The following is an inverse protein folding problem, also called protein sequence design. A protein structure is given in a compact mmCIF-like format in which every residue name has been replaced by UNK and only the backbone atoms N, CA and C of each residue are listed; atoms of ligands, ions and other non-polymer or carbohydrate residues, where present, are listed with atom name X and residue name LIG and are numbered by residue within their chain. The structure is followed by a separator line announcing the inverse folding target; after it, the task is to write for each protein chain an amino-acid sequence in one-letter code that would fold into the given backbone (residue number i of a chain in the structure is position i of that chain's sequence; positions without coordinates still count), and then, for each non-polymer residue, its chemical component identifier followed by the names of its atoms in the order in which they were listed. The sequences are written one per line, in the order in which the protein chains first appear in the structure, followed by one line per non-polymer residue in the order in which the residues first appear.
data_IF_995117077988
#
_entry.id   IF_995117077988
#
_cell.length_a   1.000
_cell.length_b   1.000
_cell.length_c   1.000
_cell.angle_alpha   90.00
_cell.angle_beta   90.00
_cell.angle_gamma   90.00
#
_symmetry.space_group_name_H-M   'P 1'
#
loop_
_entity.id
_entity.type
_entity.pdbx_description
1 polymer ?
#
# COMPACT_ATOMS: atom_id res chain seq x y z
N UNK A 1 -17.90 6.61 25.78
CA UNK A 1 -15.74 6.84 25.36
C UNK A 1 -15.27 5.80 26.01
N UNK A 2 -14.91 4.76 25.81
CA UNK A 2 -14.79 3.61 25.99
C UNK A 2 -13.16 3.21 25.38
N UNK A 3 -12.15 3.60 26.06
CA UNK A 3 -10.68 3.59 25.39
C UNK A 3 -10.22 2.24 25.60
N UNK A 4 -10.61 1.10 24.70
CA UNK A 4 -9.98 -0.05 24.63
C UNK A 4 -8.71 0.00 24.77
N UNK A 5 -8.24 -0.43 25.89
CA UNK A 5 -6.71 -0.35 26.43
C UNK A 5 -6.20 -1.94 25.54
N UNK A 6 -5.05 -2.01 24.76
CA UNK A 6 -4.55 -2.73 23.76
C UNK A 6 -3.79 -3.47 25.09
N UNK A 7 -4.18 -5.08 25.31
CA UNK A 7 -3.07 -5.70 26.21
C UNK A 7 -2.14 -6.38 25.37
N UNK A 8 -1.13 -5.85 25.67
CA UNK A 8 0.04 -6.38 24.70
C UNK A 8 0.49 -7.21 26.06
N UNK A 9 0.30 -8.52 25.12
CA UNK A 9 1.53 -9.78 26.11
C UNK A 9 2.39 -9.56 25.76
N UNK A 10 3.56 -9.09 26.39
CA UNK A 10 4.79 -9.41 26.11
C UNK A 10 5.31 -10.98 26.35
N UNK A 11 5.45 -12.18 25.64
CA UNK A 11 6.32 -12.88 25.90
C UNK A 11 7.73 -12.79 24.61
N UNK A 12 9.14 -12.92 25.50
CA UNK A 12 10.11 -13.02 25.45
C UNK A 12 10.64 -13.81 24.86
N UNK A 13 9.86 -14.65 23.92
CA UNK A 13 10.50 -15.68 23.22
C UNK A 13 10.15 -15.77 21.64
N UNK A 14 10.52 -14.49 20.59
CA UNK A 14 9.89 -14.82 19.39
C UNK A 14 8.77 -14.36 19.55
N UNK A 15 8.51 -13.04 18.88
CA UNK A 15 7.56 -12.24 18.80
C UNK A 15 6.57 -12.68 17.44
N UNK A 16 6.11 -13.53 17.24
CA UNK A 16 5.33 -13.76 16.02
C UNK A 16 3.99 -12.91 15.64
N UNK A 17 3.97 -11.90 15.22
CA UNK A 17 2.19 -11.18 15.06
C UNK A 17 1.23 -11.87 13.77
N UNK A 18 0.50 -12.20 14.24
CA UNK A 18 -0.56 -12.93 13.61
C UNK A 18 -1.06 -11.72 13.28
N UNK A 19 -1.47 -11.33 11.43
CA UNK A 19 -2.23 -10.39 10.89
C UNK A 19 -3.50 -11.32 10.84
N UNK A 20 -4.63 -10.52 11.25
CA UNK A 20 -6.21 -10.42 10.49
C UNK A 20 -6.11 -10.27 9.31
N UNK A 21 -6.82 -10.71 8.54
CA UNK A 21 -7.60 -9.79 7.35
C UNK A 21 -7.63 -8.55 7.43
N UNK A 22 -8.14 -8.24 8.95
CA UNK A 22 -7.92 -6.58 8.33
C UNK A 22 -7.25 -5.87 8.95
N UNK A 23 -6.46 -6.19 9.69
CA UNK A 23 -4.49 -5.40 9.57
C UNK A 23 -4.06 -5.78 8.58
N UNK A 24 -4.39 -6.52 7.73
CA UNK A 24 -3.57 -6.83 6.13
C UNK A 24 -4.34 -5.73 5.31
N UNK A 25 -5.69 -5.33 5.33
CA UNK A 25 -6.37 -4.36 4.76
C UNK A 25 -5.82 -2.79 5.47
N UNK A 26 -5.55 -2.44 6.60
CA UNK A 26 -4.79 -1.58 6.88
C UNK A 26 -3.70 -1.64 6.56
N UNK A 27 -2.95 -2.34 6.18
CA UNK A 27 -1.61 -1.96 5.61
C UNK A 27 -1.86 -1.97 4.39
N UNK A 28 -2.24 -2.06 3.30
CA UNK A 28 -2.91 -1.95 2.09
C UNK A 28 -3.17 -0.12 2.33
N UNK A 29 -4.39 0.14 3.01
CA UNK A 29 -5.02 1.29 3.38
C UNK A 29 -3.74 2.73 3.33
N UNK A 30 -2.43 1.92 4.14
CA UNK A 30 -1.37 3.01 4.44
C UNK A 30 -0.39 2.81 3.37
N UNK A 31 -0.40 1.91 2.71
CA UNK A 31 0.25 1.83 1.20
C UNK A 31 -0.13 2.93 0.72
N UNK A 32 -1.54 3.01 0.06
CA UNK A 32 -2.11 4.08 -0.85
C UNK A 32 -1.60 5.54 0.07
N UNK A 33 -1.95 5.59 1.44
CA UNK A 33 -1.40 7.22 1.78
C UNK A 33 0.11 7.80 1.68
N UNK A 34 0.73 6.91 2.03
CA UNK A 34 1.83 6.79 1.33
C UNK A 34 2.09 7.42 -0.23
N UNK A 35 1.48 6.61 -1.02
CA UNK A 35 1.66 6.79 -2.74
C UNK A 35 1.21 7.92 -3.00
N UNK A 36 -0.14 8.35 -2.45
CA UNK A 36 -0.61 9.37 -2.33
C UNK A 36 0.02 10.67 -2.10
N UNK A 37 0.87 10.77 -0.83
CA UNK A 37 1.40 11.39 0.01
C UNK A 37 3.05 11.90 -1.20
N UNK A 38 3.45 10.65 -1.45
CA UNK A 38 4.76 10.91 -2.24
C UNK A 38 4.68 11.12 -3.27
N UNK A 39 3.25 10.82 -4.66
CA UNK A 39 3.14 11.66 -5.75
C UNK A 39 2.87 13.26 -5.70
N UNK A 40 1.92 13.60 -4.50
CA UNK A 40 1.81 14.97 -4.38
C UNK A 40 3.15 15.69 -4.13
N UNK A 41 3.73 15.17 -3.55
CA UNK A 41 5.40 16.23 -2.98
C UNK A 41 5.87 16.06 -3.89
N UNK A 42 6.37 14.69 -5.47
CA UNK A 42 6.88 14.81 -6.48
C UNK A 42 6.46 15.43 -7.11
N UNK A 43 4.85 15.53 -7.37
CA UNK A 43 4.45 16.86 -8.61
C UNK A 43 5.03 18.28 -8.24
N UNK A 44 4.87 18.37 -6.62
CA UNK A 44 5.19 19.42 -6.44
C UNK A 44 6.44 19.93 -6.29
N UNK A 45 7.67 18.94 -6.70
CA UNK A 45 8.90 19.11 -6.65
C UNK A 45 9.38 19.57 -8.59
N UNK A 46 8.49 18.98 -9.41
CA UNK A 46 9.06 19.07 -10.48
C UNK A 46 8.58 19.91 -11.42
N UNK A 47 9.49 20.88 -11.85
CA UNK A 47 9.54 22.14 -12.84
C UNK A 47 9.39 22.52 -13.79
N UNK A 48 10.39 21.23 -14.02
CA UNK A 48 10.69 21.13 -15.92
C UNK A 48 9.68 20.56 -17.38
N UNK A 49 8.84 19.71 -16.31
CA UNK A 49 8.15 18.73 -17.16
C UNK A 49 6.83 18.66 -16.91
N UNK A 50 6.14 19.44 -17.15
CA UNK A 50 4.19 19.52 -17.37
C UNK A 50 3.66 17.81 -17.42
N UNK A 51 4.62 17.17 -18.25
CA UNK A 51 3.61 15.46 -18.66
C UNK A 51 4.19 14.64 -17.38
N UNK A 52 5.40 14.92 -16.80
CA UNK A 52 5.87 13.95 -15.71
C UNK A 52 5.22 14.77 -14.71
N UNK A 53 4.96 15.66 -14.18
CA UNK A 53 4.13 16.45 -13.31
C UNK A 53 2.56 15.99 -13.47
N UNK A 54 2.13 16.20 -14.40
CA UNK A 54 0.61 15.62 -14.60
C UNK A 54 0.46 14.05 -13.83
N UNK A 55 1.35 13.30 -14.71
CA UNK A 55 1.79 11.63 -14.16
C UNK A 55 1.02 11.59 -12.95
N UNK A 56 2.17 12.38 -12.34
CA UNK A 56 2.02 12.20 -10.67
C UNK A 56 0.55 12.67 -9.84
N UNK A 57 -0.06 13.86 -10.55
CA UNK A 57 -0.79 14.54 -9.96
C UNK A 57 -2.43 13.11 -10.32
N UNK A 58 -2.21 12.56 -11.59
CA UNK A 58 -3.02 12.03 -11.63
C UNK A 58 -2.74 10.18 -11.08
N UNK A 59 -1.67 10.04 -10.44
CA UNK A 59 -1.29 8.80 -9.79
C UNK A 59 -1.70 8.88 -8.20
N UNK A 60 -2.13 10.08 -7.94
CA UNK A 60 -2.12 10.47 -6.84
C UNK A 60 -3.57 10.77 -6.42
N UNK A 61 -4.61 10.99 -7.28
CA UNK A 61 -5.98 10.88 -7.53
C UNK A 61 -6.51 9.11 -7.51
N UNK A 62 -5.74 8.55 -8.44
CA UNK A 62 -5.77 6.95 -8.37
C UNK A 62 -5.70 6.79 -6.94
N UNK A 63 -4.78 6.77 -6.64
CA UNK A 63 -4.21 6.13 -4.92
C UNK A 63 -5.33 6.40 -3.57
N UNK A 64 -6.33 7.86 -4.00
CA UNK A 64 -7.10 8.31 -3.14
C UNK A 64 -8.72 7.23 -3.72
N UNK A 65 -8.45 6.81 -4.80
CA UNK A 65 -9.68 5.66 -5.16
C UNK A 65 -9.07 4.40 -4.19
N UNK A 66 -8.21 4.12 -4.81
CA UNK A 66 -7.94 2.51 -4.42
C UNK A 66 -7.73 2.65 -2.54
N UNK A 67 -7.69 3.73 -1.73
CA UNK A 67 -7.57 3.75 -0.54
C UNK A 67 -9.28 3.85 -0.13
N UNK A 68 -10.05 4.26 -0.54
CA UNK A 68 -11.31 4.34 -0.68
C UNK A 68 -12.09 3.08 -0.85
N UNK A 69 -11.35 2.36 -1.71
CA UNK A 69 -11.90 0.55 -2.35
C UNK A 69 -11.60 0.04 -0.75
N UNK A 70 -10.39 -0.04 -0.53
CA UNK A 70 -9.67 -0.86 0.48
C UNK A 70 -10.39 -0.77 1.77
N UNK A 71 -11.23 0.56 1.84
CA UNK A 71 -11.67 0.95 3.32
C UNK A 71 -13.33 0.05 2.97
N UNK A 72 -14.23 0.30 1.97
CA UNK A 72 -14.92 -0.49 1.58
C UNK A 72 -14.82 -2.07 2.01
N UNK A 73 -13.42 -2.78 1.41
CA UNK A 73 -13.62 -4.22 1.64
C UNK A 73 -13.21 -4.19 3.60
N UNK A 74 -12.61 -3.26 3.76
CA UNK A 74 -12.39 -3.12 5.65
C UNK A 74 -13.92 -3.59 6.16
N UNK A 75 -14.35 -2.06 5.59
CA UNK A 75 -15.79 -2.14 6.52
C UNK A 75 -16.83 -3.43 6.20
N UNK A 76 -16.59 -4.32 5.56
CA UNK A 76 -17.20 -5.56 5.24
C UNK A 76 -17.11 -6.75 5.75
N UNK A 77 -15.44 -6.95 6.36
CA UNK A 77 -14.93 -7.49 7.11
C UNK A 77 -15.52 -7.72 8.65
N UNK A 78 -16.68 -9.00 9.01
CA UNK A 78 -17.08 -9.48 10.21
C UNK A 78 -15.97 -9.92 11.21
N UNK A 79 -16.23 -9.76 12.35
CA UNK A 79 -14.99 -10.49 13.50
C UNK A 79 -14.65 -11.84 12.97
N UNK A 80 -15.88 -12.63 12.90
CA UNK A 80 -15.50 -13.83 12.71
C UNK A 80 -15.04 -14.28 11.25
N UNK A 81 -14.70 -13.57 10.45
CA UNK A 81 -13.95 -13.90 9.31
C UNK A 81 -12.32 -13.37 9.90
N UNK A 82 -11.69 -13.45 11.01
CA UNK A 82 -11.06 -14.10 11.18
C UNK A 82 -10.22 -15.23 11.86
N UNK A 83 -10.22 -16.54 10.41
CA UNK A 83 -9.58 -17.82 11.19
C UNK A 83 -8.05 -17.40 10.92
N UNK A 84 -7.75 -17.76 12.64
CA UNK A 84 -6.45 -17.83 13.16
C UNK A 84 -5.19 -17.76 12.20
N UNK A 85 -4.55 -16.69 11.33
CA UNK A 85 -3.62 -16.63 10.01
C UNK A 85 -2.94 -17.84 10.48
N UNK A 86 -2.26 -18.98 9.62
CA UNK A 86 -1.33 -19.71 9.46
C UNK A 86 -0.43 -18.40 9.86
N UNK A 87 0.45 -18.98 10.85
CA UNK A 87 1.20 -18.24 11.33
C UNK A 87 2.95 -18.17 9.99
N UNK A 88 2.67 -19.00 9.11
CA UNK A 88 4.10 -18.92 8.10
C UNK A 88 3.26 -17.72 7.23
N UNK A 89 2.46 -17.22 7.13
CA UNK A 89 1.64 -16.36 5.86
C UNK A 89 1.26 -14.91 6.72
N UNK A 90 1.22 -15.07 7.98
CA UNK A 90 1.19 -13.31 8.95
C UNK A 90 2.97 -13.09 8.96
N UNK A 91 3.95 -14.04 9.01
CA UNK A 91 5.12 -13.80 8.94
C UNK A 91 5.51 -13.54 7.51
N UNK A 92 5.16 -14.04 6.29
CA UNK A 92 5.53 -13.57 5.13
C UNK A 92 4.34 -11.94 4.70
N UNK A 93 3.29 -11.60 4.81
CA UNK A 93 2.63 -10.73 4.91
C UNK A 93 3.56 -9.77 5.45
N UNK A 94 4.06 -9.50 6.75
CA UNK A 94 5.01 -8.68 7.68
C UNK A 94 6.02 -8.93 6.68
N UNK A 95 6.82 -9.26 6.16
CA UNK A 95 7.99 -9.48 5.29
C UNK A 95 7.46 -8.80 4.10
N UNK A 96 6.44 -8.91 3.27
CA UNK A 96 6.19 -8.31 2.43
C UNK A 96 6.00 -6.28 2.96
N UNK A 97 5.06 -6.07 3.72
CA UNK A 97 5.35 -4.66 4.30
C UNK A 97 6.21 -4.11 4.72
N UNK A 98 7.00 -5.30 5.46
CA UNK A 98 8.33 -4.34 5.76
C UNK A 98 9.22 -3.92 4.74
N UNK A 99 9.50 -4.87 3.55
CA UNK A 99 10.09 -4.70 1.97
C UNK A 99 9.67 -3.64 1.53
N UNK A 100 8.31 -3.43 1.48
CA UNK A 100 7.24 -2.62 0.55
C UNK A 100 7.83 -0.86 0.91
N UNK A 101 8.70 -0.15 -0.25
CA UNK A 101 9.23 0.98 -0.40
C UNK A 101 8.03 2.19 0.76
N UNK A 102 6.83 1.89 0.63
CA UNK A 102 5.86 2.73 1.54
C UNK A 102 5.19 2.25 2.60
N UNK A 103 5.42 0.87 3.19
CA UNK A 103 4.68 -0.01 4.24
C UNK A 103 4.78 0.81 5.77
N UNK A 104 6.29 1.59 5.50
CA UNK A 104 5.96 2.23 7.07
C UNK A 104 5.15 3.64 7.00
N UNK A 105 4.95 4.18 8.40
CA UNK A 105 3.85 5.16 8.20
C UNK A 105 4.76 6.44 8.11
N UNK A 106 4.47 7.16 7.11
CA UNK A 106 4.83 8.48 6.76
C UNK A 106 6.30 8.08 5.68
N UNK A 107 6.27 7.03 5.25
CA UNK A 107 7.41 6.79 4.02
C UNK A 107 7.19 7.45 3.06
N UNK A 108 5.87 7.81 2.37
CA UNK A 108 5.94 8.14 1.24
C UNK A 108 6.55 9.81 0.93
N UNK A 109 5.92 10.66 2.28
CA UNK A 109 6.29 12.00 2.33
C UNK A 109 8.27 12.21 2.79
N UNK A 110 8.33 11.26 3.58
CA UNK A 110 9.76 10.41 3.70
C UNK A 110 10.92 10.68 2.86
N UNK A 111 10.21 10.18 1.34
CA UNK A 111 11.57 9.52 0.67
C UNK A 111 11.03 11.14 -0.05
N UNK A 112 9.92 11.17 -0.39
CA UNK A 112 10.08 12.31 -1.10
C UNK A 112 10.82 13.95 -1.16
N UNK A 113 10.88 14.18 0.08
CA UNK A 113 11.40 14.75 1.28
C UNK A 113 13.48 14.77 0.60
N UNK A 114 13.77 13.56 0.03
CA UNK A 114 15.22 13.45 -0.58
C UNK A 114 15.44 13.44 -1.64
N UNK A 115 13.89 13.63 -2.50
CA UNK A 115 14.48 13.31 -4.11
C UNK A 115 15.01 14.99 -4.17
N UNK A 116 16.29 14.71 -5.49
CA UNK A 116 16.82 16.18 -6.18
C UNK A 116 16.56 16.33 -7.67
N UNK A 117 16.25 15.01 -8.13
CA UNK A 117 15.64 14.82 -10.01
C UNK A 117 14.15 14.10 -10.11
N UNK A 118 14.04 15.20 -11.12
CA UNK A 118 12.56 14.10 -11.61
C UNK A 118 12.59 12.44 -12.30
N UNK A 119 13.88 11.93 -12.13
CA UNK A 119 14.25 10.42 -12.60
C UNK A 119 14.43 10.04 -11.38
N UNK A 120 14.38 10.53 -10.34
CA UNK A 120 14.65 9.68 -8.37
C UNK A 120 13.20 9.60 -8.48
N UNK A 121 12.33 10.53 -8.51
CA UNK A 121 11.36 10.64 -8.72
C UNK A 121 10.18 9.12 -9.12
N UNK A 122 10.33 9.24 -10.65
CA UNK A 122 10.09 8.15 -11.75
C UNK A 122 10.66 6.47 -10.72
N UNK A 123 11.97 6.45 -10.86
CA UNK A 123 12.23 5.40 -10.27
C UNK A 123 12.02 4.89 -8.97
N UNK A 124 11.88 5.53 -8.12
CA UNK A 124 10.78 5.19 -6.42
C UNK A 124 9.42 4.63 -6.89
N UNK A 125 8.50 5.71 -7.80
CA UNK A 125 7.35 5.45 -8.30
C UNK A 125 7.29 4.85 -8.82
N UNK A 126 8.11 3.86 -9.52
CA UNK A 126 7.98 2.73 -10.35
C UNK A 126 8.37 1.20 -9.25
N UNK A 127 9.49 1.65 -8.40
CA UNK A 127 9.39 0.72 -7.67
C UNK A 127 8.22 0.33 -6.39
N UNK A 128 7.56 1.38 -6.08
CA UNK A 128 6.35 1.30 -5.31
C UNK A 128 5.28 0.19 -6.24
N UNK A 129 4.90 0.96 -7.35
CA UNK A 129 3.90 -0.02 -8.08
C UNK A 129 4.23 -1.45 -8.62
N UNK A 130 5.44 -1.81 -8.48
CA UNK A 130 6.05 -3.07 -8.23
C UNK A 130 5.71 -3.69 -7.20
N UNK A 131 6.13 -3.09 -6.20
CA UNK A 131 5.57 -3.50 -5.03
C UNK A 131 4.04 -3.83 -4.13
N UNK A 132 3.33 -2.78 -4.89
CA UNK A 132 1.88 -2.31 -4.80
C UNK A 132 1.10 -4.09 -5.30
N UNK A 133 1.98 -4.20 -6.80
CA UNK A 133 0.86 -5.37 -6.88
C UNK A 133 1.70 -6.38 -6.65
N UNK A 134 2.89 -7.10 -5.73
CA UNK A 134 3.13 -7.75 -5.33
C UNK A 134 2.05 -8.23 -4.23
N UNK A 135 2.48 -7.27 -3.48
CA UNK A 135 1.47 -7.06 -1.89
C UNK A 135 -0.45 -7.51 -2.51
N UNK A 136 -0.75 -6.64 -3.53
CA UNK A 136 -2.09 -7.60 -3.63
C UNK A 136 -2.64 -8.28 -4.54
N UNK A 137 -1.58 -9.07 -4.93
CA UNK A 137 -1.65 -10.67 -5.58
C UNK A 137 -1.68 -11.06 -4.26
N UNK A 138 -1.00 -11.54 -3.05
CA UNK A 138 -0.94 -12.11 -1.94
C UNK A 138 -2.00 -11.36 -1.24
N UNK A 139 -3.04 -10.84 -0.91
CA UNK A 139 -4.13 -10.12 -0.37
C UNK A 139 -5.15 -10.86 -0.99
N UNK A 140 -5.25 -11.18 -2.61
CA UNK A 140 -6.19 -11.48 -3.29
C UNK A 140 -6.46 -13.04 -2.92
N UNK A 141 -4.51 -13.70 -3.02
CA UNK A 141 -4.92 -14.96 -2.54
C UNK A 141 -5.86 -15.65 -1.12
N UNK A 142 -6.00 -14.79 -0.50
CA UNK A 142 -6.39 -14.59 0.83
C UNK A 142 -7.79 -14.59 1.34
N UNK A 143 -8.09 -13.22 0.17
CA UNK A 143 -9.32 -12.21 -0.15
C UNK A 143 -10.57 -13.30 0.08
N UNK A 144 -11.72 -12.98 0.69
CA UNK A 144 -13.12 -13.50 0.20
C UNK A 144 -13.53 -13.29 -1.24
N UNK A 145 -14.24 -14.41 -2.04
CA UNK A 145 -14.96 -14.14 -2.96
C UNK A 145 -15.48 -12.81 -3.86
N UNK A 146 -16.43 -12.13 -2.32
CA UNK A 146 -16.61 -10.85 -2.64
C UNK A 146 -15.85 -9.80 -3.02
N UNK A 147 -14.54 -9.41 -2.10
CA UNK A 147 -13.17 -8.68 -2.40
C UNK A 147 -12.55 -8.97 -3.47
N UNK A 148 -12.50 -10.35 -3.52
CA UNK A 148 -11.32 -10.75 -4.98
C UNK A 148 -11.39 -10.09 -6.41
N UNK A 149 -12.84 -9.73 -6.33
CA UNK A 149 -13.25 -8.65 -7.78
C UNK A 149 -12.71 -7.38 -7.93
N UNK A 150 -12.66 -7.08 -6.61
CA UNK A 150 -12.16 -5.13 -6.47
C UNK A 150 -10.76 -5.25 -5.91
N UNK A 151 -10.03 -6.52 -5.66
CA UNK A 151 -8.32 -6.57 -5.62
C UNK A 151 -7.77 -6.80 -6.97
N UNK A 152 -8.57 -7.53 -7.47
CA UNK A 152 -8.24 -7.92 -8.83
C UNK A 152 -8.26 -6.60 -9.94
N UNK A 153 -8.92 -5.55 -9.47
CA UNK A 153 -9.17 -4.27 -10.59
C UNK A 153 -8.43 -3.97 -9.81
N UNK A 154 -7.85 -3.48 -8.92
CA UNK A 154 -6.96 -2.41 -8.31
C UNK A 154 -5.48 -2.92 -8.91
N UNK A 155 -4.75 -4.70 -8.60
CA UNK A 155 -3.85 -5.10 -9.14
C UNK A 155 -3.79 -4.67 -10.79
N UNK A 156 -4.70 -4.14 -11.47
CA UNK A 156 -4.78 -4.38 -12.88
C UNK A 156 -4.22 -2.63 -12.84
N UNK A 157 -4.74 -2.13 -12.13
CA UNK A 157 -4.90 -0.48 -12.28
C UNK A 157 -2.90 -0.01 -11.60
N UNK A 158 -2.66 -0.69 -11.28
CA UNK A 158 -0.92 -1.03 -10.12
C UNK A 158 0.07 -0.97 -11.96
N UNK A 159 -0.79 -2.22 -12.42
CA UNK A 159 0.23 -2.77 -13.28
C UNK A 159 0.30 -1.42 -14.77
N UNK A 160 -1.12 -0.91 -14.47
CA UNK A 160 -0.96 -0.03 -16.16
C UNK A 160 -0.33 1.62 -15.19
N UNK A 161 -0.32 1.72 -13.56
CA UNK A 161 0.39 2.85 -13.44
C UNK A 161 2.31 2.69 -13.29
N UNK A 162 2.18 1.36 -13.24
CA UNK A 162 3.98 1.12 -13.34
C UNK A 162 4.29 1.23 -15.07
N UNK A 163 3.10 0.56 -15.94
CA UNK A 163 3.44 0.94 -17.41
C UNK A 163 3.52 2.20 -17.83
N UNK A 164 2.80 3.24 -17.22
CA UNK A 164 2.65 4.62 -17.38
C UNK A 164 4.24 4.93 -17.27
N UNK A 165 4.26 4.88 -15.75
CA UNK A 165 5.81 5.56 -14.84
C UNK A 165 6.87 5.18 -16.41
N UNK A 166 6.77 3.81 -16.55
CA UNK A 166 7.96 2.91 -17.00
C UNK A 166 8.91 3.75 -18.71
N UNK A 167 7.34 4.72 -19.24
CA UNK A 167 7.56 5.74 -20.80
C UNK A 167 8.27 6.60 -20.38
N UNK A 168 8.64 7.04 -19.04
CA UNK A 168 9.26 8.24 -18.40
C UNK A 168 10.62 8.14 -18.35
N UNK A 169 10.84 6.63 -18.05
CA UNK A 169 11.89 6.39 -17.49
C UNK A 169 13.20 6.16 -18.71
#
# INVERSE_FOLDING_TARGET
MKFIKFLYVCDTKTRIMYYSGKEIVEIAVRIEENGYAFYIAAAEMIRESTDIKNLFIDLAEQETMHTATFQKIFDHYEPEDYEQGDESFSAYIQNLADKHIFGKPAAGASLAATLKTPKEALEIAYQFEIDSVAFYKELYNKAKSDSKALIKKIIAEEEAHAARIKRFL
#
